data_IF_271196346053
#
_entry.id   IF_271196346053
#
_cell.length_a   1.000
_cell.length_b   1.000
_cell.length_c   1.000
_cell.angle_alpha   90.00
_cell.angle_beta   90.00
_cell.angle_gamma   90.00
#
_symmetry.space_group_name_H-M   'P 1'
#
loop_
_entity.id
_entity.type
_entity.pdbx_description
1 polymer ?
#
# COMPACT_ATOMS: atom_id res chain seq x y z
N UNK A 1 -14.28 -21.33 -15.04
CA UNK A 1 -12.88 -20.84 -15.50
C UNK A 1 -12.51 -19.94 -14.76
N UNK A 2 -12.24 -19.24 -14.12
CA UNK A 2 -12.32 -18.10 -13.97
C UNK A 2 -11.12 -17.64 -11.99
N UNK A 3 -11.24 -19.23 -11.38
CA UNK A 3 -10.94 -19.18 -10.07
C UNK A 3 -9.67 -19.38 -9.88
N UNK A 4 -9.05 -19.66 -10.85
CA UNK A 4 -7.18 -19.97 -10.82
C UNK A 4 -6.46 -19.15 -11.60
N UNK A 5 -6.65 -17.73 -11.22
CA UNK A 5 -5.46 -17.01 -11.51
C UNK A 5 -5.27 -16.15 -9.93
N UNK A 6 -5.63 -16.33 -9.15
CA UNK A 6 -5.09 -15.67 -7.82
C UNK A 6 -3.83 -16.42 -6.68
N UNK A 7 -3.10 -17.36 -7.06
CA UNK A 7 -2.63 -18.71 -6.34
C UNK A 7 -1.51 -18.31 -7.12
N UNK A 8 -1.04 -17.50 -8.19
CA UNK A 8 0.28 -17.37 -8.36
C UNK A 8 1.25 -15.90 -8.57
N UNK A 9 0.65 -14.90 -7.30
CA UNK A 9 1.32 -13.97 -7.32
C UNK A 9 1.49 -13.29 -5.45
N UNK A 10 1.79 -14.92 -5.16
CA UNK A 10 1.88 -15.05 -3.45
C UNK A 10 3.52 -14.97 -3.26
N UNK A 11 4.05 -15.76 -4.13
CA UNK A 11 5.27 -16.47 -4.22
C UNK A 11 6.80 -15.20 -4.79
N UNK A 12 6.36 -14.09 -5.41
CA UNK A 12 7.34 -13.06 -5.77
C UNK A 12 7.28 -12.17 -4.49
N UNK A 13 6.90 -12.47 -3.72
CA UNK A 13 7.20 -11.14 -2.62
C UNK A 13 8.16 -11.20 -1.36
N UNK A 14 8.99 -12.77 -1.84
CA UNK A 14 9.74 -12.57 -0.88
C UNK A 14 11.54 -13.00 -1.12
N UNK A 15 11.22 -12.48 -2.68
CA UNK A 15 12.74 -12.58 -3.02
C UNK A 15 13.23 -10.91 -3.58
N UNK A 16 12.58 -10.08 -3.16
CA UNK A 16 13.29 -8.37 -3.17
C UNK A 16 13.47 -8.09 -1.76
N UNK A 17 14.84 -8.52 -1.43
CA UNK A 17 15.56 -8.37 -0.31
C UNK A 17 15.44 -6.73 0.24
N UNK A 18 14.71 -6.80 1.65
CA UNK A 18 15.22 -5.74 2.23
C UNK A 18 16.88 -5.59 2.94
N UNK A 19 17.65 -4.94 1.51
CA UNK A 19 18.54 -4.57 1.91
C UNK A 19 18.84 -3.43 2.65
N UNK A 20 19.44 -3.36 3.82
CA UNK A 20 20.35 -2.54 5.02
C UNK A 20 19.28 -1.65 5.44
N UNK A 21 19.18 -1.68 6.88
CA UNK A 21 18.23 -0.97 7.67
C UNK A 21 19.03 0.15 8.13
N UNK A 22 17.99 1.39 7.92
CA UNK A 22 18.31 2.33 8.59
C UNK A 22 16.68 2.44 9.55
N UNK A 23 16.97 3.04 10.93
CA UNK A 23 16.41 2.97 12.13
C UNK A 23 15.33 4.03 12.05
N UNK A 24 14.16 3.03 12.31
CA UNK A 24 12.82 3.47 12.86
C UNK A 24 11.71 3.93 12.06
N UNK A 25 11.21 4.03 10.56
CA UNK A 25 10.63 3.57 10.31
C UNK A 25 10.24 2.65 9.00
N UNK A 26 9.81 1.72 9.79
CA UNK A 26 10.08 0.02 8.86
C UNK A 26 8.79 0.09 7.42
N UNK A 27 9.52 0.54 6.88
CA UNK A 27 9.20 0.39 5.33
C UNK A 27 7.94 -0.81 4.84
N UNK A 28 8.32 -2.01 6.25
CA UNK A 28 7.31 -2.94 6.12
C UNK A 28 5.64 -2.56 7.05
N UNK A 29 6.12 -1.86 7.96
CA UNK A 29 5.01 -1.35 9.00
C UNK A 29 4.14 -0.40 7.95
N UNK A 30 4.33 0.40 7.16
CA UNK A 30 4.17 1.69 6.27
C UNK A 30 3.31 0.97 5.41
N UNK A 31 3.54 -0.69 4.86
CA UNK A 31 3.38 -1.01 3.44
C UNK A 31 1.94 -2.02 4.35
N UNK A 32 1.90 -2.57 5.28
CA UNK A 32 1.17 -3.10 5.56
C UNK A 32 -0.39 -2.18 6.58
N UNK A 33 0.60 -0.91 7.06
CA UNK A 33 -1.17 -0.20 6.77
C UNK A 33 -1.49 0.45 5.96
N UNK A 34 -1.41 0.43 4.70
CA UNK A 34 -1.46 0.34 3.77
C UNK A 34 -2.62 -0.59 3.38
N UNK A 35 -2.24 -1.64 3.01
CA UNK A 35 -3.16 -2.85 2.86
C UNK A 35 -4.24 -2.93 4.05
N UNK A 36 -3.84 -3.14 5.45
CA UNK A 36 -4.82 -3.01 6.27
C UNK A 36 -5.92 -2.32 6.00
N UNK A 37 -5.74 -0.79 5.79
CA UNK A 37 -6.46 0.26 5.43
C UNK A 37 -7.25 -0.02 4.14
N UNK A 38 -6.84 -0.36 2.74
CA UNK A 38 -7.21 -1.06 1.97
C UNK A 38 -8.57 -1.97 2.26
N UNK A 39 -8.15 -3.61 2.59
CA UNK A 39 -8.64 -4.24 3.13
C UNK A 39 -10.08 -3.80 3.95
N UNK A 40 -10.02 -3.28 5.18
CA UNK A 40 -10.75 -2.13 5.25
C UNK A 40 -11.96 -1.53 4.69
N UNK A 41 -11.39 -0.68 3.84
CA UNK A 41 -12.28 0.10 2.66
C UNK A 41 -12.62 -0.88 1.48
N UNK A 42 -12.23 -2.03 1.42
CA UNK A 42 -12.91 -3.09 0.45
C UNK A 42 -13.98 -3.87 0.86
N UNK A 43 -14.11 -4.21 2.20
CA UNK A 43 -14.89 -4.59 3.58
C UNK A 43 -16.03 -4.02 3.47
N UNK A 44 -15.34 -2.73 4.20
CA UNK A 44 -16.66 -1.98 4.58
C UNK A 44 -16.24 -0.76 3.51
N UNK A 45 -17.17 -0.08 2.69
CA UNK A 45 -16.55 1.00 1.79
C UNK A 45 -17.18 1.92 1.77
N UNK A 46 -17.01 2.80 3.37
CA UNK A 46 -17.65 3.95 3.23
C UNK A 46 -16.72 4.72 3.09
N UNK A 47 -17.21 6.60 3.49
CA UNK A 47 -16.15 7.89 3.12
C UNK A 47 -14.92 7.45 4.12
N UNK A 48 -15.66 7.03 5.02
CA UNK A 48 -14.39 7.16 5.94
C UNK A 48 -12.93 6.31 6.20
N UNK A 49 -13.40 5.03 5.76
CA UNK A 49 -12.92 4.07 5.26
C UNK A 49 -11.48 4.10 3.76
N UNK A 50 -12.49 4.94 3.10
CA UNK A 50 -11.58 5.43 1.68
C UNK A 50 -10.74 6.28 2.42
N UNK A 51 -11.05 7.35 2.91
CA UNK A 51 -10.25 8.57 3.78
C UNK A 51 -9.34 7.67 3.86
N UNK A 52 -9.78 7.18 5.67
CA UNK A 52 -7.91 6.51 6.01
C UNK A 52 -7.21 5.23 5.25
N UNK A 53 -7.55 4.72 3.95
CA UNK A 53 -6.96 4.18 2.96
C UNK A 53 -6.23 5.03 2.41
N UNK A 54 -6.56 6.07 1.65
CA UNK A 54 -6.02 7.21 1.04
C UNK A 54 -4.55 7.86 1.99
N UNK A 55 -5.06 8.18 3.09
CA UNK A 55 -4.31 8.72 4.35
C UNK A 55 -3.25 7.95 4.48
N UNK A 56 -3.25 6.33 4.56
CA UNK A 56 -2.19 5.40 4.81
C UNK A 56 -1.06 5.55 3.68
N UNK A 57 -1.65 5.49 2.50
CA UNK A 57 -1.23 5.95 1.07
C UNK A 57 -0.25 7.10 1.33
N UNK A 58 -0.79 7.96 1.49
CA UNK A 58 -0.01 9.89 1.60
C UNK A 58 1.00 9.19 2.83
N UNK A 59 1.01 8.99 3.92
CA UNK A 59 2.10 8.70 4.53
C UNK A 59 2.97 7.85 4.81
N UNK A 60 3.18 6.56 3.64
CA UNK A 60 4.05 5.68 2.93
C UNK A 60 4.62 6.52 2.38
N UNK A 61 4.08 7.26 1.16
CA UNK A 61 4.76 7.88 0.45
C UNK A 61 5.25 8.94 1.21
N UNK A 62 5.14 9.78 1.78
CA UNK A 62 6.08 11.00 2.33
C UNK A 62 6.81 10.43 3.62
N UNK A 63 6.51 9.20 3.98
CA UNK A 63 7.30 8.53 4.90
C UNK A 63 8.75 8.57 5.01
N UNK A 64 9.42 8.43 3.14
CA UNK A 64 10.92 7.83 2.85
C UNK A 64 11.00 6.35 3.53
N UNK A 65 10.06 5.95 3.63
CA UNK A 65 10.76 4.62 4.96
C UNK A 65 11.05 3.79 4.07
N UNK A 66 10.60 3.21 2.27
CA UNK A 66 10.92 2.50 1.79
C UNK A 66 12.15 3.31 0.45
N UNK A 67 13.65 2.97 0.64
CA UNK A 67 14.38 3.40 -0.60
C UNK A 67 14.32 3.11 -1.90
N UNK A 68 13.59 1.93 -1.95
CA UNK A 68 13.53 1.27 -3.49
C UNK A 68 12.68 1.51 -4.14
N UNK A 69 12.29 2.23 -5.08
CA UNK A 69 11.47 2.89 -5.74
C UNK A 69 10.44 2.25 -6.40
N UNK A 70 10.52 1.26 -6.44
CA UNK A 70 8.68 0.62 -7.37
C UNK A 70 7.59 0.22 -6.52
N UNK A 71 7.63 0.55 -5.44
CA UNK A 71 6.50 0.20 -4.65
C UNK A 71 6.00 1.73 -4.19
N UNK A 72 7.30 2.12 -3.89
CA UNK A 72 6.67 4.36 -3.81
C UNK A 72 6.07 4.23 -4.74
N UNK A 73 7.03 4.52 -6.12
CA UNK A 73 6.17 5.10 -7.33
C UNK A 73 5.00 4.46 -7.81
N UNK A 74 4.68 3.14 -7.58
CA UNK A 74 3.50 2.42 -7.42
C UNK A 74 2.14 3.44 -6.52
N UNK A 75 2.17 3.65 -5.38
CA UNK A 75 1.62 4.46 -4.86
C UNK A 75 1.44 5.40 -4.78
N UNK A 76 2.58 6.18 -5.34
CA UNK A 76 2.73 7.81 -5.52
C UNK A 76 1.68 7.65 -7.22
N UNK A 77 1.94 7.07 -8.24
CA UNK A 77 0.79 6.82 -9.04
C UNK A 77 -0.51 6.68 -8.72
N UNK A 78 -0.82 5.81 -7.42
CA UNK A 78 -2.21 5.37 -7.13
C UNK A 78 -2.79 6.46 -6.33
N UNK A 79 -1.93 6.93 -5.80
CA UNK A 79 -2.48 8.51 -5.35
C UNK A 79 -2.42 9.76 -6.44
N UNK A 80 -1.93 9.87 -7.06
CA UNK A 80 -2.27 10.66 -8.66
C UNK A 80 -3.53 10.18 -9.34
N UNK A 81 -4.35 9.20 -8.99
CA UNK A 81 -4.91 8.42 -9.79
C UNK A 81 -6.24 8.66 -8.97
N UNK A 82 -6.04 8.27 -7.60
CA UNK A 82 -7.11 8.16 -6.62
C UNK A 82 -6.99 9.10 -5.06
N UNK A 83 -7.61 9.93 -5.12
CA UNK A 83 -7.21 10.64 -3.86
C UNK A 83 -8.33 10.78 -2.48
N UNK A 84 -7.80 11.46 -1.62
CA UNK A 84 -9.42 11.96 -0.69
C UNK A 84 -10.40 12.71 -1.09
N UNK A 85 -10.34 13.43 -2.55
CA UNK A 85 -11.36 14.43 -2.86
C UNK A 85 -12.27 13.01 -3.82
N UNK A 86 -11.63 11.81 -3.93
CA UNK A 86 -12.55 10.98 -5.03
C UNK A 86 -13.49 9.78 -3.73
N UNK A 87 -12.85 10.11 -2.50
CA UNK A 87 -14.10 9.55 -1.59
C UNK A 87 -15.34 9.79 -1.32
N UNK A 88 -16.26 9.50 -1.90
CA UNK A 88 -17.56 9.66 -2.16
C UNK A 88 -18.46 8.96 -0.97
#
# INVERSE_FOLDING_TARGET
MKTMIITLLATALFALGCKKSSPAVNCETKVNAVVDALNTYVETPTKENCVKYVNALKDYVNSNACFNNAVYNAYKQQLDDFNENDCQ
#
